data_IF_671711282938
#
_entry.id   IF_671711282938
#
_cell.length_a   1.000
_cell.length_b   1.000
_cell.length_c   1.000
_cell.angle_alpha   90.00
_cell.angle_beta   90.00
_cell.angle_gamma   90.00
#
_symmetry.space_group_name_H-M   'P 1'
#
loop_
_entity.id
_entity.type
_entity.pdbx_description
1 polymer ?
#
# COMPACT_ATOMS: atom_id res chain seq x y z
N UNK A 1 -2.59 -12.05 25.40
CA UNK A 1 -1.37 -11.80 24.37
C UNK A 1 -1.87 -10.47 23.15
N UNK A 2 -1.01 -9.37 23.48
CA UNK A 2 -1.65 -8.26 22.07
C UNK A 2 -1.37 -8.68 20.71
N UNK A 3 -2.29 -8.58 19.66
CA UNK A 3 -1.68 -8.94 18.00
C UNK A 3 -0.59 -8.34 17.86
N UNK A 4 -0.11 -7.56 18.44
CA UNK A 4 0.46 -6.08 18.25
C UNK A 4 2.39 -6.35 17.70
N UNK A 5 2.92 -7.46 19.01
CA UNK A 5 4.17 -7.89 18.52
C UNK A 5 4.14 -9.71 17.72
N UNK A 6 3.09 -10.17 17.28
CA UNK A 6 3.06 -10.80 15.77
C UNK A 6 3.23 -10.35 14.36
N UNK A 7 2.34 -8.86 14.30
CA UNK A 7 2.22 -8.34 13.48
C UNK A 7 3.86 -7.61 12.89
N UNK A 8 4.50 -7.39 14.23
CA UNK A 8 5.28 -6.50 14.03
C UNK A 8 7.11 -7.53 13.73
N UNK A 9 6.71 -8.45 14.19
CA UNK A 9 7.73 -9.78 13.90
C UNK A 9 7.66 -9.97 12.46
N UNK A 10 6.16 -10.13 11.62
CA UNK A 10 6.35 -10.61 10.02
C UNK A 10 6.76 -9.19 9.37
N UNK A 11 6.02 -8.27 9.73
CA UNK A 11 6.69 -6.98 9.02
C UNK A 11 8.27 -6.90 9.10
N UNK A 12 9.13 -6.82 10.08
CA UNK A 12 10.33 -7.06 10.36
C UNK A 12 11.16 -7.90 9.33
N UNK A 13 10.26 -9.18 9.44
CA UNK A 13 11.55 -10.40 8.46
C UNK A 13 10.58 -10.14 6.89
N UNK A 14 9.73 -9.76 6.74
CA UNK A 14 9.31 -9.52 5.26
C UNK A 14 10.42 -8.84 4.44
N UNK A 15 10.78 -9.05 3.44
CA UNK A 15 11.23 -8.51 2.89
C UNK A 15 10.64 -8.07 1.37
N UNK A 16 9.20 -8.71 1.00
CA UNK A 16 8.55 -8.18 0.10
C UNK A 16 7.08 -8.34 1.11
N UNK A 17 6.39 -7.32 0.26
CA UNK A 17 4.78 -7.70 0.72
C UNK A 17 3.74 -7.08 -0.62
N UNK A 18 3.37 -8.50 -0.75
CA UNK A 18 2.12 -8.64 -2.44
C UNK A 18 0.65 -8.06 -1.79
N UNK A 19 0.70 -7.56 -2.20
CA UNK A 19 -1.09 -6.69 -2.22
C UNK A 19 -2.15 -7.13 -3.40
N UNK A 20 -2.68 -7.97 -3.66
CA UNK A 20 -3.41 -8.36 -4.67
C UNK A 20 -5.13 -7.53 -3.93
N UNK A 21 -5.27 -6.78 -5.48
CA UNK A 21 -6.32 -6.09 -5.42
C UNK A 21 -6.67 -4.67 -4.28
N UNK A 22 -5.55 -4.39 -4.53
CA UNK A 22 -5.20 -3.26 -4.07
C UNK A 22 -6.02 -1.85 -4.81
N UNK A 23 -6.57 -2.23 -5.82
CA UNK A 23 -7.12 -1.12 -6.78
C UNK A 23 -8.63 -0.49 -6.31
N UNK A 24 -9.19 -1.90 -5.70
CA UNK A 24 -10.09 -1.79 -5.28
C UNK A 24 -10.58 -1.19 -3.95
N UNK A 25 -9.31 -0.84 -3.08
CA UNK A 25 -9.26 -0.22 -1.76
C UNK A 25 -8.97 1.20 -1.77
N UNK A 26 -9.64 2.17 -0.89
CA UNK A 26 -9.44 3.64 -0.86
C UNK A 26 -8.13 3.66 -0.21
N UNK A 27 -7.99 5.11 -1.31
CA UNK A 27 -6.08 5.74 -1.22
C UNK A 27 -5.68 5.79 0.25
N UNK A 28 -6.49 6.40 1.09
CA UNK A 28 -6.50 6.31 2.46
C UNK A 28 -6.05 4.74 3.69
N UNK A 29 -6.69 3.92 3.04
CA UNK A 29 -6.09 2.89 3.44
C UNK A 29 -4.62 2.14 2.91
N UNK A 30 -3.99 2.89 1.97
CA UNK A 30 -3.01 2.83 1.49
C UNK A 30 -1.86 3.60 2.20
N UNK A 31 -2.55 5.33 2.77
CA UNK A 31 -1.77 6.38 3.51
C UNK A 31 -1.70 5.29 4.70
N UNK A 32 -2.58 4.74 5.33
CA UNK A 32 -3.06 4.11 6.60
C UNK A 32 -2.19 2.54 6.32
N UNK A 33 -1.82 2.14 5.95
CA UNK A 33 -1.12 1.18 5.66
C UNK A 33 0.59 1.88 6.20
N UNK A 34 1.23 2.66 5.22
CA UNK A 34 2.23 3.26 5.52
C UNK A 34 2.76 3.78 6.75
N UNK A 35 1.41 4.62 7.43
CA UNK A 35 1.46 5.00 9.25
C UNK A 35 1.70 3.46 9.45
N UNK A 36 0.64 2.87 9.55
CA UNK A 36 1.20 1.47 10.29
C UNK A 36 2.58 0.94 10.31
N UNK A 37 3.49 0.90 8.79
CA UNK A 37 4.22 0.73 8.79
C UNK A 37 5.47 1.89 9.71
N UNK A 38 5.55 2.54 9.51
CA UNK A 38 6.52 3.69 10.13
C UNK A 38 6.12 3.10 11.73
N UNK A 39 4.71 3.04 12.53
CA UNK A 39 4.93 3.06 13.49
C UNK A 39 5.35 1.78 14.27
N UNK A 40 5.21 0.69 13.32
CA UNK A 40 5.81 -0.72 14.20
C UNK A 40 7.10 -1.00 14.08
N UNK A 41 7.60 -0.43 12.93
CA UNK A 41 9.24 -0.81 12.66
C UNK A 41 10.03 0.67 12.94
N UNK A 42 9.40 1.50 13.45
CA UNK A 42 10.33 2.97 13.88
C UNK A 42 11.58 2.28 14.75
N UNK A 43 11.05 1.61 15.63
CA UNK A 43 11.94 0.99 16.74
C UNK A 43 13.28 0.52 16.25
N UNK A 44 12.70 -0.40 15.32
CA UNK A 44 14.60 -0.95 14.97
C UNK A 44 15.48 -0.16 13.97
N UNK A 45 14.77 0.70 12.76
CA UNK A 45 15.59 1.29 11.76
C UNK A 45 15.49 2.56 11.53
N UNK A 46 16.04 3.81 12.68
CA UNK A 46 15.67 5.09 12.11
C UNK A 46 16.08 5.46 10.50
N UNK A 47 16.59 4.79 9.73
CA UNK A 47 17.67 5.21 8.56
C UNK A 47 16.75 5.09 7.35
N UNK A 48 15.60 4.80 8.26
CA UNK A 48 14.38 4.52 6.83
C UNK A 48 13.36 4.97 7.03
N UNK A 49 13.26 6.14 8.20
CA UNK A 49 12.24 6.67 8.44
C UNK A 49 11.49 7.46 6.92
N UNK A 50 12.29 7.84 5.88
CA UNK A 50 11.89 9.22 5.26
C UNK A 50 11.33 8.22 3.97
N UNK A 51 11.56 7.01 3.61
CA UNK A 51 11.20 6.10 2.62
C UNK A 51 9.68 5.65 3.20
N UNK A 52 9.02 5.86 2.30
CA UNK A 52 7.61 5.02 2.11
C UNK A 52 7.46 3.16 2.49
N UNK A 53 6.54 2.90 3.35
CA UNK A 53 6.54 1.37 4.10
C UNK A 53 7.98 1.75 4.56
N UNK A 54 8.70 2.42 4.83
CA UNK A 54 9.97 2.29 5.77
C UNK A 54 10.92 1.15 5.12
N UNK A 55 11.34 1.76 3.23
CA UNK A 55 11.77 1.05 2.13
C UNK A 55 11.55 -0.34 2.18
N UNK A 56 10.56 -1.04 3.07
CA UNK A 56 10.26 -2.59 2.33
C UNK A 56 9.14 -2.43 0.92
N UNK A 57 9.62 -3.25 0.43
CA UNK A 57 9.29 -3.60 -1.17
C UNK A 57 7.85 -3.96 -1.26
N UNK A 58 6.83 -3.06 -1.24
CA UNK A 58 5.61 -3.99 -1.45
C UNK A 58 5.22 -3.59 -3.61
N UNK A 59 4.68 -4.88 -3.60
CA UNK A 59 4.14 -4.93 -4.97
C UNK A 59 2.61 -5.15 -5.20
N UNK A 60 1.67 -4.12 -5.96
CA UNK A 60 0.75 -4.05 -5.80
C UNK A 60 -0.16 -4.52 -7.12
N UNK A 61 -0.59 -5.90 -7.11
CA UNK A 61 -1.36 -6.67 -7.70
C UNK A 61 -2.83 -6.43 -7.94
N UNK A 62 -3.25 -6.46 -9.31
CA UNK A 62 -5.05 -6.17 -9.40
C UNK A 62 -4.79 -5.46 -10.69
N UNK A 63 -6.57 -5.91 -11.01
CA UNK A 63 -6.86 -4.80 -12.72
C UNK A 63 -7.33 -3.92 -12.18
N UNK A 64 -6.79 -2.66 -12.59
CA UNK A 64 -7.17 -1.48 -11.94
C UNK A 64 -8.58 -0.97 -13.36
N UNK A 65 -8.45 -1.76 -14.26
CA UNK A 65 -9.86 -1.86 -15.05
C UNK A 65 -10.76 -2.57 -14.84
N UNK A 66 -10.67 -3.51 -13.56
CA UNK A 66 -11.82 -4.08 -13.68
C UNK A 66 -12.91 -3.41 -12.42
N UNK A 67 -12.85 -3.05 -11.16
CA UNK A 67 -13.73 -2.07 -10.45
C UNK A 67 -12.80 -1.35 -9.29
N UNK A 68 -13.25 -0.22 -9.86
CA UNK A 68 -12.95 1.46 -8.83
C UNK A 68 -13.58 1.45 -7.24
N UNK A 69 -12.91 1.76 -6.19
CA UNK A 69 -12.81 1.63 -5.25
C UNK A 69 -14.78 1.89 -4.85
N UNK A 70 -15.02 0.93 -3.91
CA UNK A 70 -16.66 1.15 -3.46
C UNK A 70 -17.37 2.16 -3.00
N UNK A 71 -17.52 3.25 -3.40
CA UNK A 71 -18.23 3.78 -2.16
C UNK A 71 -19.53 3.72 -2.34
N UNK A 72 -20.18 4.01 -1.06
CA UNK A 72 -21.81 4.13 -0.87
C UNK A 72 -22.60 5.78 -1.68
N UNK A 73 -23.12 5.44 -2.39
CA UNK A 73 -23.51 6.89 -2.83
C UNK A 73 -22.51 7.58 -3.49
N UNK A 74 -21.39 7.37 -3.87
CA UNK A 74 -20.31 8.17 -4.45
C UNK A 74 -20.93 8.54 -5.67
N UNK A 75 -20.68 10.12 -5.95
CA UNK A 75 -20.26 10.65 -6.82
C UNK A 75 -19.39 10.09 -7.66
N UNK A 76 -19.35 10.45 -9.06
CA UNK A 76 -17.98 9.67 -9.97
C UNK A 76 -17.07 10.66 -9.39
N UNK A 77 -16.82 12.27 -9.00
CA UNK A 77 -15.58 12.89 -8.62
C UNK A 77 -15.39 12.22 -7.18
N UNK A 78 -15.99 11.50 -6.53
CA UNK A 78 -15.78 10.93 -4.84
C UNK A 78 -15.28 9.76 -5.44
N UNK A 79 -15.40 9.05 -6.33
CA UNK A 79 -14.96 7.58 -6.65
C UNK A 79 -13.61 7.64 -7.31
N UNK A 80 -12.95 8.54 -8.11
CA UNK A 80 -11.87 9.03 -8.53
C UNK A 80 -10.93 9.63 -7.31
N UNK A 81 -11.49 10.55 -6.29
CA UNK A 81 -11.08 10.61 -5.05
C UNK A 81 -10.08 9.96 -4.12
N UNK A 82 -11.12 8.18 -4.27
CA UNK A 82 -10.87 7.36 -3.10
C UNK A 82 -9.97 6.38 -4.13
N UNK A 83 -9.74 6.85 -5.15
CA UNK A 83 -8.90 5.99 -6.10
C UNK A 83 -7.42 5.78 -5.51
N UNK A 84 -6.86 4.74 -5.88
CA UNK A 84 -5.43 4.61 -5.35
C UNK A 84 -4.33 5.79 -5.77
N UNK A 85 -4.60 6.19 -6.83
CA UNK A 85 -3.83 6.97 -7.70
C UNK A 85 -3.51 8.44 -7.31
N UNK A 86 -4.86 8.84 -6.21
CA UNK A 86 -5.16 10.14 -5.81
C UNK A 86 -4.13 10.00 -4.36
N UNK A 87 -3.54 9.06 -3.90
CA UNK A 87 -2.88 8.62 -2.70
C UNK A 87 -1.47 9.62 -2.63
N UNK A 88 -0.89 10.57 -1.87
CA UNK A 88 0.40 11.12 -1.91
C UNK A 88 1.74 9.95 -2.25
N UNK A 89 1.02 8.64 -2.00
CA UNK A 89 2.45 7.54 -2.45
C UNK A 89 2.21 7.11 -3.13
N UNK A 90 1.49 7.19 -4.33
CA UNK A 90 1.22 7.02 -5.70
C UNK A 90 2.81 7.62 -6.58
N UNK A 91 3.29 8.57 -6.50
CA UNK A 91 4.33 9.13 -6.63
C UNK A 91 5.56 8.29 -6.41
N UNK A 92 5.60 7.21 -5.73
CA UNK A 92 6.55 6.22 -5.56
C UNK A 92 5.80 4.81 -6.17
N UNK A 93 4.82 5.04 -6.56
CA UNK A 93 5.17 3.85 -7.36
C UNK A 93 5.51 3.35 -8.46
N UNK A 94 6.08 2.37 -9.23
CA UNK A 94 6.96 2.12 -10.69
C UNK A 94 5.82 1.14 -11.22
N UNK A 95 5.42 0.76 -12.39
CA UNK A 95 4.66 0.23 -13.45
C UNK A 95 6.05 -0.91 -13.61
N UNK A 96 6.09 -2.19 -12.98
CA UNK A 96 6.51 -3.38 -13.32
C UNK A 96 5.75 -3.62 -14.70
N UNK A 97 6.65 -3.75 -15.54
CA UNK A 97 6.55 -4.15 -16.79
C UNK A 97 6.64 -5.95 -16.91
N UNK A 98 5.93 -6.75 -17.38
CA UNK A 98 6.37 -8.20 -17.45
C UNK A 98 7.22 -8.58 -19.09
N UNK A 99 8.43 -8.87 -18.73
CA UNK A 99 9.97 -9.22 -20.23
C UNK A 99 9.09 -10.14 -20.76
N UNK A 100 7.99 -11.25 -20.60
CA UNK A 100 7.47 -12.18 -20.94
C UNK A 100 6.61 -12.40 -22.10
N UNK A 101 6.18 -11.03 -22.71
CA UNK A 101 5.77 -10.58 -23.75
C UNK A 101 5.82 -10.38 -25.13
N UNK A 102 7.62 -11.04 -25.27
CA UNK A 102 8.07 -10.92 -26.73
C UNK A 102 8.40 -12.61 -27.26
#
# INVERSE_FOLDING_TARGET
MSRVPQMRFLLDKACLVLWDEAPMVRCHCFEALDRIFRDILAVYDSSRSLFPLRGKVVVVSGDFKQVLPVMQEGAKTGIIGASLVMSPLWRHIKALRDVCKD
#
